data_IF_874179861916
#
_entry.id   IF_874179861916
#
_cell.length_a   1.000
_cell.length_b   1.000
_cell.length_c   1.000
_cell.angle_alpha   90.00
_cell.angle_beta   90.00
_cell.angle_gamma   90.00
#
_symmetry.space_group_name_H-M   'P 1'
#
loop_
_entity.id
_entity.type
_entity.pdbx_description
1 polymer ?
#
# COMPACT_ATOMS: atom_id res chain seq x y z
N UNK A 1 -3.55 -4.04 7.04
CA UNK A 1 -4.64 -4.91 5.92
C UNK A 1 -4.96 -3.68 4.81
N UNK A 2 -3.84 -3.69 3.87
CA UNK A 2 -3.99 -2.88 2.71
C UNK A 2 -4.21 -3.76 1.51
N UNK A 3 -5.61 -3.34 1.00
CA UNK A 3 -6.17 -4.37 -0.27
C UNK A 3 -7.43 -4.19 0.00
N UNK A 4 -8.21 -2.67 -0.49
CA UNK A 4 -9.31 -2.77 0.05
C UNK A 4 -10.13 -3.52 -1.43
N UNK A 5 -11.06 -3.85 -1.73
CA UNK A 5 -11.04 -4.50 -2.52
C UNK A 5 -13.14 -4.19 -2.72
N UNK A 6 -13.44 -2.98 -4.00
CA UNK A 6 -14.55 -2.54 -3.76
C UNK A 6 -15.21 -2.70 -5.23
N UNK A 7 -16.43 -3.11 -5.28
CA UNK A 7 -16.93 -3.60 -6.72
C UNK A 7 -18.18 -2.35 -6.95
N UNK A 8 -17.59 -1.76 -7.86
CA UNK A 8 -18.01 -0.56 -8.92
C UNK A 8 -19.58 -1.01 -8.97
N UNK A 9 -20.23 0.07 -9.20
CA UNK A 9 -21.59 -0.16 -10.07
C UNK A 9 -22.21 -1.02 -11.33
N UNK A 10 -20.56 -1.46 -12.16
CA UNK A 10 -20.48 -2.06 -13.27
C UNK A 10 -19.58 -3.31 -13.00
N UNK A 11 -19.83 -4.03 -11.77
CA UNK A 11 -19.47 -5.29 -11.27
C UNK A 11 -17.83 -5.21 -11.34
N UNK A 12 -16.94 -3.87 -11.53
CA UNK A 12 -15.87 -4.01 -12.10
C UNK A 12 -14.91 -4.16 -10.81
N UNK A 13 -14.10 -4.94 -10.70
CA UNK A 13 -12.96 -4.78 -8.84
C UNK A 13 -12.38 -3.70 -8.90
N UNK A 14 -12.54 -2.30 -8.31
CA UNK A 14 -11.78 -1.67 -8.22
C UNK A 14 -10.83 -1.88 -6.79
N UNK A 15 -9.62 -2.03 -7.23
CA UNK A 15 -8.39 -1.97 -6.15
C UNK A 15 -8.06 -0.60 -5.81
N UNK A 16 -7.91 -0.50 -4.37
CA UNK A 16 -7.22 0.70 -3.55
C UNK A 16 -6.33 -0.09 -2.57
N UNK A 17 -5.02 0.57 -2.61
CA UNK A 17 -3.96 0.60 -1.96
C UNK A 17 -3.59 1.59 -0.97
N UNK A 18 -3.51 1.30 0.14
CA UNK A 18 -3.22 2.01 1.25
C UNK A 18 -1.75 1.82 2.06
N UNK A 19 -0.94 2.98 2.77
CA UNK A 19 0.27 2.58 3.19
C UNK A 19 -0.29 1.76 5.06
N UNK A 20 -0.12 0.48 5.07
CA UNK A 20 -0.40 0.51 6.82
C UNK A 20 0.25 0.96 7.61
N UNK A 21 1.28 2.07 7.59
CA UNK A 21 1.56 2.70 8.84
C UNK A 21 1.09 4.27 8.86
N UNK A 22 0.58 4.89 7.94
CA UNK A 22 -0.05 6.22 7.80
C UNK A 22 -1.35 6.13 7.50
N UNK A 23 -1.70 5.24 6.62
CA UNK A 23 -2.84 5.03 6.15
C UNK A 23 -2.83 6.21 4.84
N UNK A 24 -1.96 6.58 3.84
CA UNK A 24 -2.00 7.06 2.78
C UNK A 24 -2.22 6.50 1.93
N UNK A 25 -3.33 7.19 0.69
CA UNK A 25 -3.95 6.13 -0.47
C UNK A 25 -3.12 6.32 -1.56
N UNK A 26 -2.60 5.73 -2.17
CA UNK A 26 -1.80 5.32 -3.46
C UNK A 26 -2.90 6.25 -4.57
N UNK A 27 -3.06 7.38 -5.24
CA UNK A 27 -3.31 7.94 -6.48
C UNK A 27 -2.64 7.74 -7.85
N UNK A 28 -3.41 6.66 -8.05
CA UNK A 28 -2.50 6.93 -9.47
C UNK A 28 -3.61 7.74 -10.30
N UNK A 29 -2.83 8.43 -11.29
CA UNK A 29 -4.03 8.95 -12.83
C UNK A 29 -3.69 8.23 -14.05
N UNK A 30 -3.64 6.82 -13.51
CA UNK A 30 -4.03 6.14 -14.98
C UNK A 30 -5.23 5.36 -14.25
N UNK A 31 -6.05 4.58 -15.22
CA UNK A 31 -6.95 4.06 -15.03
C UNK A 31 -6.97 2.54 -15.04
N UNK A 32 -5.45 2.42 -13.87
CA UNK A 32 -4.81 0.74 -13.53
C UNK A 32 -5.42 0.28 -12.58
N UNK A 33 -6.44 0.84 -11.76
CA UNK A 33 -7.15 0.35 -10.71
C UNK A 33 -7.90 -0.95 -10.94
N UNK A 34 -8.16 -1.47 -12.10
CA UNK A 34 -8.56 -3.02 -12.42
C UNK A 34 -7.48 -4.04 -11.97
N UNK A 35 -6.57 -3.72 -11.90
CA UNK A 35 -5.54 -4.67 -11.89
C UNK A 35 -4.44 -4.98 -10.77
N UNK A 36 -4.55 -5.51 -9.62
CA UNK A 36 -3.84 -5.49 -8.22
C UNK A 36 -2.36 -5.80 -8.78
N UNK A 37 -1.83 -6.66 -10.07
CA UNK A 37 -0.27 -6.82 -10.02
C UNK A 37 -0.10 -5.51 -10.25
N UNK A 38 -0.80 -4.56 -11.43
CA UNK A 38 -0.38 -3.42 -12.45
C UNK A 38 -0.37 -2.09 -11.21
N UNK A 39 -1.63 -2.50 -10.23
CA UNK A 39 -1.25 -1.33 -9.41
C UNK A 39 -0.16 -1.35 -8.43
N UNK A 40 0.39 -2.82 -8.07
CA UNK A 40 1.49 -2.94 -7.05
C UNK A 40 2.58 -2.51 -7.91
N UNK A 41 3.17 -2.62 -9.38
CA UNK A 41 4.29 -2.40 -10.16
C UNK A 41 4.26 -0.43 -10.36
N UNK A 42 3.07 -0.12 -10.46
CA UNK A 42 2.74 1.20 -11.10
C UNK A 42 3.13 2.01 -9.27
N UNK A 43 2.88 1.30 -8.04
CA UNK A 43 3.22 1.91 -7.08
C UNK A 43 4.68 1.90 -6.81
N UNK A 44 5.45 0.48 -6.75
CA UNK A 44 6.62 0.27 -6.81
C UNK A 44 7.36 1.25 -7.76
N UNK A 45 6.76 1.98 -8.65
CA UNK A 45 7.66 2.85 -9.84
C UNK A 45 7.26 4.13 -9.62
N UNK A 46 6.47 4.46 -8.40
CA UNK A 46 6.43 5.51 -7.85
C UNK A 46 7.13 6.09 -6.35
N UNK A 47 7.95 4.60 -6.12
CA UNK A 47 8.38 4.50 -4.93
C UNK A 47 7.47 4.10 -3.51
N UNK A 48 6.68 3.41 -3.58
CA UNK A 48 6.17 2.90 -2.71
C UNK A 48 6.89 1.37 -2.72
N UNK A 49 7.13 1.10 -1.40
CA UNK A 49 7.46 -0.70 -0.85
C UNK A 49 6.32 -1.52 -0.96
N UNK A 50 5.43 -1.59 -2.14
CA UNK A 50 4.99 -3.15 -1.70
C UNK A 50 5.22 -4.41 -2.12
N UNK A 51 4.62 -5.24 -1.64
CA UNK A 51 4.56 -6.76 -1.58
C UNK A 51 3.23 -7.44 -2.22
N UNK A 52 4.15 -8.32 -3.42
CA UNK A 52 2.52 -8.76 -3.68
C UNK A 52 1.95 -10.08 -3.28
N UNK A 53 2.59 -10.28 -2.49
CA UNK A 53 1.24 -10.96 -1.48
C UNK A 53 0.50 -10.40 -1.06
N UNK A 54 -0.91 -11.04 -0.57
CA UNK A 54 -1.97 -10.15 0.25
C UNK A 54 -1.50 -9.84 1.57
N UNK A 55 -0.48 -10.48 1.86
CA UNK A 55 -0.49 -10.36 3.64
C UNK A 55 0.75 -9.16 4.26
N UNK A 56 1.49 -9.30 2.65
CA UNK A 56 2.35 -8.08 2.17
C UNK A 56 2.32 -6.77 3.32
N UNK A 57 3.12 -6.07 3.89
CA UNK A 57 2.98 -4.44 4.10
C UNK A 57 3.29 -3.71 3.48
N UNK A 58 2.34 -2.67 2.80
CA UNK A 58 2.60 -1.70 1.92
C UNK A 58 3.00 -0.61 2.71
N UNK A 59 3.82 0.18 1.95
CA UNK A 59 4.38 1.30 2.60
C UNK A 59 4.97 2.15 1.46
N UNK A 60 4.35 3.51 1.70
CA UNK A 60 4.55 4.77 0.69
C UNK A 60 5.68 5.00 1.31
N UNK A 61 6.40 6.11 0.26
CA UNK A 61 7.91 6.17 -0.19
C UNK A 61 8.33 7.10 1.20
N UNK A 62 7.62 8.15 1.89
CA UNK A 62 7.80 8.11 3.16
C UNK A 62 8.15 7.71 4.52
N UNK A 63 7.07 6.39 4.39
CA UNK A 63 7.26 5.15 5.63
C UNK A 63 8.13 4.50 4.96
N UNK A 64 8.62 3.96 3.81
CA UNK A 64 9.31 3.17 3.60
C UNK A 64 10.83 3.56 3.60
N UNK A 65 11.16 5.10 3.66
CA UNK A 65 12.13 5.97 3.57
C UNK A 65 12.62 6.28 4.77
N UNK A 66 11.48 6.62 6.01
CA UNK A 66 11.57 6.49 7.00
C UNK A 66 12.04 5.25 7.86
N UNK A 67 13.49 5.82 8.97
CA UNK A 67 14.50 4.54 9.33
C UNK A 67 12.69 3.96 10.91
N UNK A 68 12.10 2.92 10.06
CA UNK A 68 11.46 1.91 11.28
C UNK A 68 12.44 2.27 12.56
N UNK A 69 11.50 2.81 13.22
CA UNK A 69 11.98 3.46 14.39
C UNK A 69 11.95 2.26 15.48
N UNK A 70 12.52 1.47 15.66
CA UNK A 70 12.48 -0.31 16.32
C UNK A 70 12.09 0.50 17.51
N UNK A 71 10.78 0.04 18.08
CA UNK A 71 10.21 0.26 19.36
C UNK A 71 10.94 -1.20 20.05
N UNK A 72 11.92 -1.01 19.61
CA UNK A 72 12.85 -1.78 20.35
C UNK A 72 12.28 -1.36 22.22
N UNK A 73 11.86 -1.94 22.96
CA UNK A 73 11.47 -2.04 24.00
C UNK A 73 12.51 -1.53 25.01
N UNK A 74 12.56 -0.52 25.44
CA UNK A 74 13.05 0.26 26.53
C UNK A 74 11.96 0.15 27.20
N UNK A 75 11.53 -1.30 27.78
CA UNK A 75 11.09 -1.17 29.07
C UNK A 75 12.55 -1.04 30.23
N UNK A 76 12.51 0.27 30.33
CA UNK A 76 13.25 1.24 31.21
C UNK A 76 12.44 1.44 32.46
N UNK A 77 12.48 0.33 34.14
CA UNK A 77 12.48 0.45 34.68
C UNK A 77 12.12 -0.24 35.86
#
# INVERSE_FOLDING_TARGET
>A
MSGQVYFSINGIPDYELYCDQCGARFQCEDDSFYSWPVLCDAAEAEGWRVHSGVDGSHECGDCAAAPRARRDRLVAA
#
